data_IF_430344130729
#
_entry.id   IF_430344130729
#
_cell.length_a   1.000
_cell.length_b   1.000
_cell.length_c   1.000
_cell.angle_alpha   90.00
_cell.angle_beta   90.00
_cell.angle_gamma   90.00
#
_symmetry.space_group_name_H-M   'P 1'
#
loop_
_entity.id
_entity.type
_entity.pdbx_description
1 polymer ?
#
# COMPACT_ATOMS: atom_id res chain seq x y z
N UNK A 1 24.39 -1.54 -39.20
CA UNK A 1 23.11 -2.41 -39.04
C UNK A 1 21.77 -1.34 -39.25
N UNK A 2 21.10 -1.79 -40.31
CA UNK A 2 20.33 -1.17 -40.47
C UNK A 2 18.86 -1.28 -39.79
N UNK A 3 18.19 -0.33 -38.79
CA UNK A 3 17.14 -0.28 -37.99
C UNK A 3 15.82 -0.31 -38.77
N UNK A 4 15.42 -1.82 -38.74
CA UNK A 4 14.14 -2.23 -39.83
C UNK A 4 13.01 -1.45 -39.16
N UNK A 5 13.12 0.33 -39.70
CA UNK A 5 11.87 0.90 -38.90
C UNK A 5 10.57 0.41 -39.98
N UNK A 6 9.92 -0.49 -39.01
CA UNK A 6 8.29 -0.71 -39.35
C UNK A 6 7.32 0.40 -39.63
N UNK A 7 6.84 0.64 -40.51
CA UNK A 7 6.33 1.68 -41.24
C UNK A 7 5.17 1.59 -40.52
N UNK A 8 4.64 2.40 -39.33
CA UNK A 8 3.54 2.53 -38.28
C UNK A 8 2.75 2.40 -39.37
N UNK A 9 1.52 1.28 -40.00
CA UNK A 9 0.47 1.18 -40.80
C UNK A 9 -0.21 2.46 -40.11
N UNK A 10 -0.46 3.50 -40.86
CA UNK A 10 -1.47 4.62 -40.82
C UNK A 10 -2.78 3.71 -40.44
N UNK A 11 -3.31 3.91 -38.86
CA UNK A 11 -4.67 3.35 -38.45
C UNK A 11 -5.80 4.12 -39.27
N UNK A 12 -6.65 3.46 -40.32
CA UNK A 12 -7.70 3.98 -40.82
C UNK A 12 -8.90 4.18 -39.94
N UNK A 13 -8.55 5.88 -39.33
CA UNK A 13 -9.73 6.51 -38.18
C UNK A 13 -10.85 6.67 -39.04
N UNK A 14 -12.24 6.63 -38.15
CA UNK A 14 -13.04 6.29 -38.53
C UNK A 14 -14.21 5.42 -38.58
N UNK A 15 -13.94 4.20 -37.94
CA UNK A 15 -14.38 2.91 -37.69
C UNK A 15 -14.77 3.08 -35.91
N UNK A 16 -15.34 3.15 -35.20
CA UNK A 16 -15.66 3.36 -33.72
C UNK A 16 -15.47 2.00 -33.65
N UNK A 17 -15.93 1.26 -34.25
CA UNK A 17 -16.11 -0.33 -33.61
C UNK A 17 -14.38 -1.11 -33.14
N UNK A 18 -13.97 -0.41 -34.21
CA UNK A 18 -12.28 -0.79 -34.68
C UNK A 18 -11.27 -0.21 -33.44
N UNK A 19 -11.89 0.82 -33.37
CA UNK A 19 -11.11 1.83 -32.68
C UNK A 19 -11.55 1.54 -30.70
N UNK A 20 -12.62 1.34 -30.53
CA UNK A 20 -13.04 0.72 -29.18
C UNK A 20 -12.74 -0.42 -28.91
N UNK A 21 -12.62 -1.27 -29.85
CA UNK A 21 -11.67 -3.00 -29.18
C UNK A 21 -10.08 -2.63 -29.17
N UNK A 22 -9.51 -1.57 -30.23
CA UNK A 22 -8.16 -1.54 -30.23
C UNK A 22 -7.88 -0.59 -28.86
N UNK A 23 -8.43 0.32 -28.14
CA UNK A 23 -8.54 0.58 -26.92
C UNK A 23 -9.22 -0.05 -25.89
N UNK A 24 -9.89 -1.12 -25.86
CA UNK A 24 -10.07 -2.13 -24.83
C UNK A 24 -8.82 -3.03 -24.73
N UNK A 25 -8.28 -3.51 -25.80
CA UNK A 25 -6.89 -4.23 -25.99
C UNK A 25 -5.52 -3.51 -25.53
N UNK A 26 -5.66 -2.26 -25.73
CA UNK A 26 -4.34 -1.38 -25.51
C UNK A 26 -4.62 -1.49 -23.82
N UNK A 27 -5.51 -1.19 -23.40
CA UNK A 27 -6.21 -0.76 -22.25
C UNK A 27 -6.15 -2.29 -21.03
N UNK A 28 -6.22 -2.97 -20.98
CA UNK A 28 -5.63 -4.66 -20.71
C UNK A 28 -4.15 -5.12 -20.94
N UNK A 29 -3.48 -4.46 -21.81
CA UNK A 29 -2.38 -4.65 -22.23
C UNK A 29 -1.50 -3.71 -20.88
N UNK A 30 -1.76 -2.75 -21.08
CA UNK A 30 -1.41 -1.42 -20.62
C UNK A 30 -1.34 -2.23 -19.15
N UNK A 31 -2.64 -2.30 -18.18
CA UNK A 31 -3.66 -2.61 -17.05
C UNK A 31 -2.69 -3.45 -16.40
N UNK A 32 -2.12 -4.60 -17.13
CA UNK A 32 -1.50 -5.67 -16.84
C UNK A 32 -0.11 -5.45 -17.01
N UNK A 33 0.72 -4.70 -17.43
CA UNK A 33 2.11 -4.21 -17.35
C UNK A 33 2.36 -3.49 -16.47
N UNK A 34 1.12 -2.65 -15.76
CA UNK A 34 1.18 -1.47 -14.82
C UNK A 34 1.31 -2.56 -13.50
N UNK A 35 -0.56 -3.49 -13.35
CA UNK A 35 0.03 -3.90 -12.56
C UNK A 35 1.74 -5.07 -11.70
N UNK A 36 2.19 -5.79 -13.21
CA UNK A 36 2.87 -6.36 -12.92
C UNK A 36 4.52 -5.14 -12.16
N UNK A 37 4.07 -3.94 -12.69
CA UNK A 37 5.72 -2.92 -12.17
C UNK A 37 5.14 -2.84 -10.89
N UNK A 38 3.85 -2.43 -10.53
CA UNK A 38 3.48 -1.87 -8.95
C UNK A 38 3.80 -3.12 -8.00
N UNK A 39 3.43 -4.04 -8.50
CA UNK A 39 3.60 -5.34 -7.55
C UNK A 39 5.56 -5.42 -7.33
N UNK A 40 6.01 -5.09 -8.06
CA UNK A 40 7.43 -5.34 -8.47
C UNK A 40 8.17 -4.09 -7.14
N UNK A 41 7.63 -2.91 -7.93
CA UNK A 41 8.14 -1.52 -7.01
C UNK A 41 7.58 -2.21 -5.78
N UNK A 42 6.28 -2.64 -4.98
CA UNK A 42 6.02 -2.64 -3.86
C UNK A 42 6.98 -3.45 -3.57
N UNK A 43 7.27 -4.99 -3.94
CA UNK A 43 8.39 -6.09 -3.01
C UNK A 43 9.21 -5.72 -3.10
N UNK A 44 10.21 -4.62 -3.72
CA UNK A 44 10.83 -3.98 -3.75
C UNK A 44 11.29 -2.89 -2.46
N UNK A 45 10.17 -2.34 -2.61
CA UNK A 45 10.14 -1.12 -1.04
C UNK A 45 9.57 -1.96 0.26
N UNK A 46 9.32 -3.06 -0.21
CA UNK A 46 9.19 -3.79 1.01
C UNK A 46 10.53 -4.43 1.67
N UNK A 47 11.24 -4.60 0.56
CA UNK A 47 12.71 -5.75 0.90
C UNK A 47 13.32 -4.08 1.21
N UNK A 48 13.44 -3.20 0.61
CA UNK A 48 14.61 -2.58 1.25
C UNK A 48 13.73 -1.24 2.65
N UNK A 49 13.14 -1.70 2.93
CA UNK A 49 12.56 -1.40 4.38
C UNK A 49 12.83 -2.20 5.20
N UNK A 50 12.83 -3.62 5.23
CA UNK A 50 13.54 -4.28 5.73
C UNK A 50 15.10 -4.16 6.03
N UNK A 51 15.94 -3.72 5.08
CA UNK A 51 17.03 -3.58 5.33
C UNK A 51 17.66 -2.31 5.76
N UNK A 52 16.70 -1.38 5.72
CA UNK A 52 17.15 0.34 5.95
C UNK A 52 15.94 1.10 6.67
N UNK A 53 14.93 0.57 7.45
CA UNK A 53 14.14 1.24 8.16
C UNK A 53 13.92 2.47 7.32
N UNK A 54 13.51 2.29 5.79
CA UNK A 54 13.29 3.48 5.41
C UNK A 54 12.14 3.36 4.73
N UNK A 55 10.87 4.42 5.19
CA UNK A 55 9.13 3.99 5.66
C UNK A 55 8.70 4.75 4.05
N UNK A 56 9.65 5.85 3.72
CA UNK A 56 9.02 6.73 2.86
C UNK A 56 9.45 7.29 1.67
N UNK A 57 9.38 6.83 0.42
CA UNK A 57 10.31 7.82 -1.43
C UNK A 57 9.47 8.12 -1.67
N UNK A 58 10.48 9.58 -1.95
CA UNK A 58 9.82 10.53 -3.05
C UNK A 58 10.41 9.90 -4.69
N UNK A 59 9.70 9.47 -5.47
CA UNK A 59 10.12 8.92 -6.97
C UNK A 59 10.28 10.66 -7.70
N UNK A 60 11.40 10.26 -8.60
CA UNK A 60 11.19 11.75 -9.32
C UNK A 60 11.35 11.36 -11.04
N UNK A 61 10.63 12.10 -11.91
CA UNK A 61 11.03 12.06 -13.27
C UNK A 61 11.82 13.21 -13.98
N UNK A 62 13.09 13.20 -13.92
CA UNK A 62 14.38 14.32 -14.23
C UNK A 62 13.76 14.99 -12.84
N UNK A 63 13.51 16.74 -12.42
CA UNK A 63 13.75 17.70 -11.66
C UNK A 63 12.32 17.09 -11.27
N UNK A 64 11.31 16.15 -11.64
CA UNK A 64 10.04 16.69 -11.27
C UNK A 64 9.85 15.69 -9.62
N UNK A 65 9.30 15.65 -8.96
CA UNK A 65 8.68 14.71 -7.85
C UNK A 65 6.97 13.94 -8.03
N UNK A 66 6.96 12.70 -9.06
CA UNK A 66 5.87 12.10 -9.13
C UNK A 66 5.12 11.91 -7.56
N UNK A 67 5.11 11.72 -6.99
CA UNK A 67 4.96 11.58 -5.47
C UNK A 67 5.31 11.33 -4.53
N UNK A 68 4.35 9.97 -3.50
CA UNK A 68 5.14 9.38 -2.50
C UNK A 68 4.92 7.95 -2.38
N UNK A 69 5.74 7.00 -2.45
CA UNK A 69 5.48 5.45 -1.99
C UNK A 69 5.89 5.49 -0.61
N UNK A 70 4.98 4.90 0.64
CA UNK A 70 5.14 5.02 1.81
C UNK A 70 4.54 3.77 2.07
N UNK A 71 5.77 2.69 3.18
CA UNK A 71 5.05 1.24 3.92
C UNK A 71 4.28 1.98 4.55
N UNK A 72 3.25 0.95 4.75
CA UNK A 72 2.33 0.92 5.68
C UNK A 72 2.57 0.14 6.96
N UNK A 73 3.14 1.06 7.71
CA UNK A 73 3.47 -0.02 9.52
C UNK A 73 1.92 -0.03 10.16
N UNK A 74 1.86 -1.33 10.30
CA UNK A 74 0.81 -2.10 11.09
C UNK A 74 1.42 -1.39 12.66
N UNK A 75 0.20 -1.03 13.21
CA UNK A 75 0.67 -0.56 14.67
C UNK A 75 0.35 -1.66 15.63
N UNK A 76 1.21 -2.18 16.69
CA UNK A 76 0.48 -2.68 17.79
C UNK A 76 -0.62 -2.70 18.17
N UNK A 77 -1.83 -3.38 18.99
CA UNK A 77 -3.15 -3.04 19.14
C UNK A 77 -2.91 -3.96 20.48
N UNK A 78 -4.30 -3.33 21.36
CA UNK A 78 -4.65 -3.91 22.26
C UNK A 78 -5.85 -4.91 22.43
N UNK A 79 -5.83 -5.55 22.49
CA UNK A 79 -6.92 -6.99 22.25
C UNK A 79 -7.53 -7.50 23.74
N UNK A 80 -8.75 -7.28 23.53
CA UNK A 80 -9.24 -8.59 25.06
C UNK A 80 -9.21 -9.97 25.05
N UNK A 81 -8.27 -10.46 25.49
CA UNK A 81 -7.99 -12.30 24.64
C UNK A 81 -9.03 -12.71 25.80
N UNK A 82 -9.32 -12.27 27.54
CA UNK A 82 -10.11 -13.09 28.17
C UNK A 82 -10.91 -11.75 28.14
N UNK A 83 -12.83 -12.43 27.71
CA UNK A 83 -13.53 -11.30 27.73
C UNK A 83 -14.48 -11.08 28.80
N UNK A 84 -13.90 -12.61 29.54
CA UNK A 84 -15.31 -12.44 31.34
C UNK A 84 -13.87 -11.98 32.05
N UNK A 85 -12.86 -11.94 32.23
CA UNK A 85 -11.87 -10.82 33.10
C UNK A 85 -12.60 -9.50 32.68
N UNK A 86 -12.22 -9.45 31.88
CA UNK A 86 -12.42 -7.78 31.60
C UNK A 86 -13.91 -7.40 31.79
N UNK A 87 -15.01 -8.09 31.81
CA UNK A 87 -16.54 -7.56 31.57
C UNK A 87 -16.58 -7.60 33.29
N UNK A 88 -16.00 -8.49 33.93
CA UNK A 88 -15.78 -8.45 35.32
C UNK A 88 -15.67 -7.39 35.81
N UNK A 89 -14.41 -6.60 35.40
CA UNK A 89 -13.32 -5.82 36.12
C UNK A 89 -14.32 -4.94 35.54
N UNK A 90 -14.89 -4.37 34.40
CA UNK A 90 -15.86 -3.43 33.81
C UNK A 90 -17.01 -3.02 35.28
N UNK A 91 -17.58 -4.00 35.22
CA UNK A 91 -18.76 -4.31 36.53
C UNK A 91 -18.06 -3.94 37.83
N UNK A 92 -16.86 -4.63 38.43
CA UNK A 92 -16.54 -4.09 39.77
C UNK A 92 -16.01 -2.77 39.94
N UNK A 93 -15.79 -2.07 39.16
CA UNK A 93 -15.19 -0.57 39.07
C UNK A 93 -16.01 0.75 38.76
N UNK A 94 -17.68 -0.23 38.43
CA UNK A 94 -18.33 0.86 38.45
C UNK A 94 -18.07 1.29 36.75
N UNK A 95 -16.69 1.20 36.13
CA UNK A 95 -16.32 1.78 35.03
C UNK A 95 -17.49 1.74 33.59
N UNK A 96 -17.99 1.21 33.78
CA UNK A 96 -19.83 0.71 33.36
C UNK A 96 -20.76 1.22 33.45
N UNK A 97 -21.38 2.24 34.48
CA UNK A 97 -22.49 2.39 35.07
C UNK A 97 -23.76 2.96 33.67
N UNK A 98 -23.88 2.03 32.97
CA UNK A 98 -25.21 1.53 32.70
C UNK A 98 -25.58 0.60 31.87
N UNK A 99 -25.38 -0.85 32.38
CA UNK A 99 -26.15 -1.56 30.89
C UNK A 99 -25.91 -1.72 29.87
N UNK A 100 -24.90 -2.50 29.99
CA UNK A 100 -25.01 -3.70 28.76
C UNK A 100 -25.81 -3.76 27.61
N UNK A 101 -26.45 -3.29 26.63
CA UNK A 101 -27.54 -2.77 25.95
C UNK A 101 -27.18 -1.97 24.83
N UNK A 102 -26.27 -2.26 23.77
CA UNK A 102 -25.60 -1.58 23.07
C UNK A 102 -24.43 -1.02 23.08
N UNK A 103 -23.48 -1.32 23.85
CA UNK A 103 -22.22 -0.38 22.13
C UNK A 103 -20.58 -1.30 22.46
N UNK A 104 -20.75 -1.90 20.90
CA UNK A 104 -19.20 -2.41 20.34
C UNK A 104 -18.30 -0.96 20.88
N UNK A 105 -18.84 0.28 20.83
CA UNK A 105 -18.29 1.52 20.82
C UNK A 105 -17.46 1.69 22.40
N UNK A 106 -18.28 1.26 23.25
CA UNK A 106 -17.38 1.07 25.05
C UNK A 106 -15.73 0.71 24.82
N UNK A 107 -16.01 -0.89 24.88
CA UNK A 107 -15.13 -1.76 24.45
C UNK A 107 -13.64 -0.96 23.69
N UNK A 108 -14.47 -0.71 22.69
CA UNK A 108 -13.48 0.45 21.82
C UNK A 108 -12.62 1.17 21.73
N UNK A 109 -13.87 2.42 23.01
CA UNK A 109 -13.30 3.56 23.53
C UNK A 109 -12.32 3.15 24.87
N UNK A 110 -12.49 2.18 25.61
CA UNK A 110 -11.77 1.77 26.73
C UNK A 110 -10.01 0.94 25.80
N UNK A 111 -10.38 0.32 25.04
CA UNK A 111 -8.94 0.04 24.53
C UNK A 111 -7.96 1.41 23.97
N UNK A 112 -8.89 2.10 23.40
CA UNK A 112 -8.33 3.68 22.26
C UNK A 112 -7.57 4.51 23.38
N UNK A 113 -8.29 4.43 24.91
CA UNK A 113 -6.97 5.41 25.88
C UNK A 113 -6.29 4.27 26.72
N UNK A 114 -6.44 2.91 26.83
CA UNK A 114 -5.47 2.43 27.43
C UNK A 114 -4.23 2.31 26.86
N UNK A 115 -3.25 1.95 28.00
CA UNK A 115 -1.58 1.50 27.41
C UNK A 115 -1.52 0.69 28.02
N UNK A 116 -0.10 0.12 27.15
CA UNK A 116 0.54 -1.02 27.26
C UNK A 116 1.45 -0.85 28.77
N UNK A 117 1.58 -1.25 30.00
CA UNK A 117 2.40 -1.12 30.15
C UNK A 117 3.17 -2.35 30.32
N UNK A 118 4.77 -1.85 29.73
CA UNK A 118 5.86 -3.15 29.78
C UNK A 118 6.63 -3.38 30.27
N UNK A 119 6.25 -2.76 31.53
CA UNK A 119 7.53 -3.49 33.14
C UNK A 119 7.10 -5.05 33.53
N UNK A 120 5.09 -4.49 33.45
CA UNK A 120 4.21 -5.22 34.12
C UNK A 120 3.51 -6.61 33.39
N UNK A 121 3.90 -6.12 32.13
CA UNK A 121 3.35 -6.48 30.76
C UNK A 121 1.54 -6.80 31.12
N UNK A 122 0.92 -5.71 31.28
CA UNK A 122 -0.46 -5.32 31.53
C UNK A 122 -0.87 -4.56 30.70
N UNK A 123 -2.28 -4.27 30.31
CA UNK A 123 -2.96 -2.83 29.62
C UNK A 123 -3.03 -2.32 31.24
N UNK A 124 -3.17 -1.02 30.98
CA UNK A 124 -3.64 -0.07 32.43
C UNK A 124 -4.33 1.31 31.67
N UNK A 125 -5.53 1.86 32.41
CA UNK A 125 -6.01 2.87 31.94
C UNK A 125 -5.51 4.25 31.76
N UNK A 126 -6.24 5.18 31.57
CA UNK A 126 -5.51 6.37 31.44
C UNK A 126 -5.32 7.32 33.11
N UNK A 127 -5.77 6.12 34.05
CA UNK A 127 -5.87 6.62 35.50
C UNK A 127 -4.31 5.55 36.49
N UNK A 128 -4.27 4.78 35.05
CA UNK A 128 -3.00 4.03 35.88
C UNK A 128 -3.67 2.76 36.61
N UNK A 129 -4.96 2.61 36.29
CA UNK A 129 -5.92 1.14 36.85
C UNK A 129 -5.44 -0.19 35.88
N UNK A 130 -5.15 -1.11 36.25
CA UNK A 130 -5.01 -2.35 35.72
C UNK A 130 -6.26 -2.75 34.60
N UNK A 131 -6.14 -2.99 33.59
CA UNK A 131 -7.39 -3.45 32.99
C UNK A 131 -7.03 -5.04 32.53
N UNK A 132 -7.66 -5.89 33.47
CA UNK A 132 -7.71 -7.51 33.19
C UNK A 132 -8.35 -8.05 32.01
N UNK A 133 -7.61 -8.98 31.23
CA UNK A 133 -8.20 -10.18 29.90
C UNK A 133 -7.76 -9.26 28.97
N UNK A 134 -6.99 -7.70 29.02
CA UNK A 134 -6.68 -7.32 27.89
C UNK A 134 -4.96 -7.77 27.38
N UNK A 135 -4.68 -7.84 26.21
CA UNK A 135 -3.07 -8.43 26.00
C UNK A 135 -3.07 -7.34 24.44
N UNK A 136 -1.11 -7.19 24.95
CA UNK A 136 -0.71 -6.94 23.48
C UNK A 136 -0.57 -7.72 22.47
N UNK A 137 -1.49 -7.11 21.32
CA UNK A 137 -0.90 -8.30 19.86
C UNK A 137 -0.01 -7.41 19.41
N UNK A 138 1.10 -7.85 18.89
CA UNK A 138 2.21 -7.41 18.07
C UNK A 138 1.87 -6.98 16.42
N UNK A 139 2.21 -5.94 16.19
CA UNK A 139 1.90 -6.32 14.80
C UNK A 139 2.42 -7.08 13.81
N UNK A 140 1.83 -7.68 12.99
CA UNK A 140 2.38 -8.14 11.91
C UNK A 140 3.31 -7.19 11.19
N UNK A 141 4.75 -8.04 10.57
CA UNK A 141 5.32 -7.29 9.62
C UNK A 141 4.34 -6.36 8.23
N UNK A 142 5.20 -5.27 7.99
CA UNK A 142 4.12 -4.54 7.20
C UNK A 142 4.19 -5.30 5.84
N UNK A 143 3.25 -5.17 4.97
CA UNK A 143 2.48 -6.09 3.81
C UNK A 143 2.35 -5.04 3.31
N UNK A 144 1.86 -3.97 3.04
CA UNK A 144 1.02 -2.84 2.16
C UNK A 144 2.46 -2.08 1.94
N UNK A 145 2.35 -1.29 0.90
CA UNK A 145 2.55 0.16 0.29
C UNK A 145 1.75 0.99 0.03
N UNK A 146 1.49 2.46 -0.06
CA UNK A 146 0.00 3.00 0.19
C UNK A 146 1.42 4.22 -1.35
N UNK A 147 0.43 4.96 -2.35
CA UNK A 147 0.78 5.61 -2.77
C UNK A 147 0.08 6.77 -2.92
N UNK A 148 0.54 7.77 -3.10
CA UNK A 148 0.10 9.56 -2.93
C UNK A 148 0.74 10.10 -4.25
N UNK A 149 0.03 10.19 -5.46
CA UNK A 149 0.64 11.02 -6.92
C UNK A 149 0.56 12.56 -6.21
N UNK A 150 1.75 13.07 -6.97
CA UNK A 150 1.66 14.68 -7.44
C UNK A 150 0.79 15.31 -8.09
N UNK A 151 -0.66 15.40 -8.01
CA UNK A 151 -1.35 16.12 -9.09
C UNK A 151 -1.12 16.67 -10.35
N UNK A 152 0.38 17.77 -9.27
CA UNK A 152 1.11 19.17 -10.39
C UNK A 152 1.65 18.57 -11.49
N UNK A 153 2.86 17.04 -10.93
CA UNK A 153 3.76 17.11 -12.02
C UNK A 153 3.02 15.86 -12.69
N UNK A 154 1.96 15.46 -12.44
CA UNK A 154 1.15 14.48 -13.53
C UNK A 154 1.09 15.16 -14.52
N UNK A 155 0.45 16.83 -14.01
CA UNK A 155 -0.15 17.72 -15.16
C UNK A 155 0.77 17.77 -16.12
N UNK A 156 1.96 18.42 -15.77
CA UNK A 156 3.26 18.67 -16.03
C UNK A 156 3.66 17.40 -17.45
N UNK A 157 3.52 16.14 -16.50
CA UNK A 157 3.91 14.94 -17.69
C UNK A 157 3.27 15.02 -18.40
N UNK A 158 1.77 14.79 -18.32
CA UNK A 158 0.54 15.17 -19.75
C UNK A 158 0.96 16.71 -20.05
N UNK A 159 0.91 17.43 -20.47
CA UNK A 159 1.53 18.81 -20.90
C UNK A 159 3.24 18.23 -21.62
N UNK A 160 4.10 17.66 -21.15
CA UNK A 160 5.15 16.95 -21.91
C UNK A 160 4.87 16.29 -22.83
N UNK A 161 3.97 15.01 -22.63
CA UNK A 161 2.96 14.09 -23.22
C UNK A 161 2.67 14.46 -24.42
N UNK A 162 1.92 15.50 -24.41
CA UNK A 162 1.17 16.48 -25.66
C UNK A 162 1.76 17.32 -26.81
N UNK A 163 3.29 17.98 -25.91
CA UNK A 163 3.96 18.86 -26.59
C UNK A 163 5.40 17.68 -27.23
N UNK A 164 5.09 16.69 -27.35
CA UNK A 164 6.20 15.30 -28.01
C UNK A 164 7.56 15.69 -27.16
N UNK A 165 7.44 16.54 -25.76
CA UNK A 165 8.85 16.59 -25.24
C UNK A 165 8.72 15.20 -24.08
N UNK A 166 7.90 14.17 -24.29
CA UNK A 166 7.77 13.29 -23.33
C UNK A 166 9.13 11.94 -23.39
N UNK A 167 10.41 12.32 -23.26
CA UNK A 167 11.57 11.27 -23.80
C UNK A 167 11.72 9.66 -22.90
N UNK A 168 11.15 9.62 -22.19
CA UNK A 168 10.73 8.35 -21.68
C UNK A 168 10.11 7.42 -22.78
N UNK A 169 10.80 5.90 -23.69
CA UNK A 169 9.96 5.05 -24.23
C UNK A 169 9.25 4.45 -22.66
N UNK A 170 8.04 4.23 -23.13
CA UNK A 170 6.64 3.54 -21.80
C UNK A 170 6.75 2.38 -22.31
N UNK A 171 7.29 2.24 -23.48
CA UNK A 171 7.05 0.63 -23.68
C UNK A 171 7.96 -0.39 -22.94
N UNK A 172 9.28 1.07 -22.79
CA UNK A 172 10.53 -0.10 -22.05
C UNK A 172 10.68 -0.72 -20.36
N UNK A 173 9.64 0.47 -20.14
CA UNK A 173 8.92 0.35 -18.37
C UNK A 173 8.53 -1.21 -17.96
N UNK A 174 8.82 -2.48 -18.64
CA UNK A 174 8.28 -3.84 -18.00
C UNK A 174 10.12 -3.81 -18.50
N UNK A 175 10.66 -4.61 -17.56
CA UNK A 175 11.74 -5.57 -17.94
C UNK A 175 10.96 -6.81 -18.82
N UNK A 176 11.39 -6.74 -19.84
CA UNK A 176 10.73 -8.60 -20.28
C UNK A 176 11.12 -9.80 -19.11
N UNK A 177 10.12 -10.52 -18.73
CA UNK A 177 10.55 -11.54 -17.47
C UNK A 177 12.02 -12.08 -18.09
N UNK A 178 12.95 -12.35 -17.49
CA UNK A 178 14.28 -13.07 -17.81
C UNK A 178 13.93 -14.31 -17.90
N UNK A 179 14.40 -14.59 -19.29
CA UNK A 179 14.17 -15.91 -19.55
C UNK A 179 15.41 -16.51 -18.56
N UNK A 180 15.03 -16.68 -17.57
CA UNK A 180 15.75 -17.46 -16.30
C UNK A 180 16.55 -18.86 -17.10
N UNK A 181 17.86 -18.36 -17.20
CA UNK A 181 18.93 -18.98 -18.22
C UNK A 181 18.63 -20.62 -17.57
N UNK A 182 18.22 -20.87 -18.41
CA UNK A 182 18.12 -22.60 -18.32
C UNK A 182 19.53 -22.59 -19.14
N UNK A 183 20.79 -23.20 -17.83
CA UNK A 183 21.51 -23.67 -18.05
C UNK A 183 21.52 -25.38 -18.91
N UNK A 184 22.12 -25.13 -20.00
CA UNK A 184 21.86 -26.49 -20.39
C UNK A 184 23.10 -27.47 -19.73
N UNK A 185 22.34 -28.26 -19.00
CA UNK A 185 22.96 -29.67 -18.46
C UNK A 185 24.46 -29.97 -19.24
N UNK A 186 25.36 -29.98 -18.65
CA UNK A 186 26.73 -30.65 -19.12
C UNK A 186 26.75 -32.33 -18.93
#
# INVERSE_FOLDING_TARGET
>A
MSQDSTTATAVETGNLDRDALLMRFIKSIVDERYEQIVKAADARRLAEYAEKDTTTVKPKFGDLVLGTRTVAEPKDKLVVADDQAFEAWAESGNHGTWKFIVDPTWKTATLRYARWDEENQVAVTKTGEVIPGVMLQKAPPPSTVTQKPNPEAFAKLAEMLREGQFTADLRALVPSPKDDEVEPAQ
#
